data_IF_243676402687
#
_entry.id   IF_243676402687
#
_cell.length_a   1.000
_cell.length_b   1.000
_cell.length_c   1.000
_cell.angle_alpha   90.00
_cell.angle_beta   90.00
_cell.angle_gamma   90.00
#
_symmetry.space_group_name_H-M   'P 1'
#
loop_
_entity.id
_entity.type
_entity.pdbx_description
1 polymer ?
#
# COMPACT_ATOMS: atom_id res chain seq x y z
N UNK A 1 2.71 -51.81 -27.76
CA UNK A 1 3.03 -50.93 -26.56
C UNK A 1 3.53 -49.57 -27.04
N UNK A 2 2.54 -48.98 -25.87
CA UNK A 2 2.69 -47.17 -25.53
C UNK A 2 2.74 -46.18 -26.09
N UNK A 3 1.82 -46.44 -27.47
CA UNK A 3 1.38 -44.77 -28.28
C UNK A 3 0.79 -44.20 -27.42
N UNK A 4 -0.71 -44.44 -26.46
CA UNK A 4 -1.08 -44.13 -25.53
C UNK A 4 -0.25 -43.32 -24.45
N UNK A 5 0.71 -43.97 -23.57
CA UNK A 5 1.99 -43.27 -22.88
C UNK A 5 2.69 -42.25 -23.79
N UNK A 6 3.34 -42.33 -25.36
CA UNK A 6 3.78 -41.63 -25.83
C UNK A 6 3.00 -39.98 -25.49
N UNK A 7 1.81 -40.09 -26.38
CA UNK A 7 0.83 -39.30 -26.30
C UNK A 7 0.63 -38.27 -24.59
N UNK A 8 1.11 -39.21 -23.51
CA UNK A 8 0.52 -38.24 -22.44
C UNK A 8 1.96 -37.89 -21.91
N UNK A 9 3.09 -38.22 -22.27
CA UNK A 9 4.51 -37.76 -21.95
C UNK A 9 4.44 -36.64 -22.55
N UNK A 10 4.33 -36.36 -24.44
CA UNK A 10 4.19 -35.14 -24.85
C UNK A 10 3.43 -34.02 -24.17
N UNK A 11 2.00 -34.53 -23.94
CA UNK A 11 0.85 -33.78 -23.57
C UNK A 11 1.71 -33.31 -21.97
N UNK A 12 2.21 -33.92 -21.15
CA UNK A 12 2.58 -33.41 -19.86
C UNK A 12 3.83 -33.11 -19.73
N UNK A 13 4.75 -32.96 -20.81
CA UNK A 13 6.21 -32.07 -20.87
C UNK A 13 5.47 -30.99 -21.72
N UNK A 14 4.97 -31.16 -23.10
CA UNK A 14 4.07 -29.67 -23.38
C UNK A 14 3.44 -28.71 -22.13
N UNK A 15 2.57 -29.31 -21.05
CA UNK A 15 1.85 -28.72 -20.03
C UNK A 15 2.74 -27.74 -19.59
N UNK A 16 3.93 -28.81 -18.76
CA UNK A 16 5.12 -27.96 -18.23
C UNK A 16 5.85 -27.32 -18.87
N UNK A 17 6.32 -27.11 -19.62
CA UNK A 17 6.65 -25.94 -20.43
C UNK A 17 5.87 -24.70 -20.70
N UNK A 18 4.67 -24.94 -20.81
CA UNK A 18 3.98 -23.68 -20.87
C UNK A 18 3.31 -23.12 -19.36
N UNK A 19 3.55 -23.82 -18.45
CA UNK A 19 3.37 -23.72 -17.15
C UNK A 19 4.67 -22.61 -16.87
N UNK A 20 5.94 -23.72 -16.68
CA UNK A 20 7.38 -22.73 -16.66
C UNK A 20 7.05 -21.51 -17.20
N UNK A 21 7.17 -21.58 -18.74
CA UNK A 21 6.95 -19.84 -19.41
C UNK A 21 6.47 -19.54 -19.02
N UNK A 22 4.93 -19.37 -18.17
CA UNK A 22 4.25 -18.48 -18.04
C UNK A 22 4.22 -17.97 -16.52
N UNK A 23 4.65 -18.82 -15.84
CA UNK A 23 5.55 -18.74 -14.61
C UNK A 23 6.79 -17.29 -14.89
N UNK A 24 7.97 -17.85 -15.36
CA UNK A 24 9.06 -17.15 -16.03
C UNK A 24 8.30 -15.56 -16.32
N UNK A 25 7.10 -15.48 -17.24
CA UNK A 25 6.26 -14.31 -17.80
C UNK A 25 6.08 -13.83 -16.71
N UNK A 26 5.79 -13.70 -15.57
CA UNK A 26 4.75 -12.87 -14.87
C UNK A 26 5.45 -11.63 -14.69
N UNK A 27 5.22 -10.63 -14.71
CA UNK A 27 5.67 -9.53 -14.46
C UNK A 27 5.95 -9.17 -13.11
N UNK A 28 6.94 -8.75 -12.08
CA UNK A 28 7.01 -8.39 -10.74
C UNK A 28 6.07 -7.34 -11.00
N UNK A 29 5.77 -7.04 -9.61
CA UNK A 29 4.83 -6.34 -9.24
C UNK A 29 4.98 -4.83 -9.00
N UNK A 30 4.13 -4.11 -9.31
CA UNK A 30 4.95 -2.60 -9.12
C UNK A 30 4.88 -2.10 -8.14
N UNK A 31 5.62 -0.75 -7.98
CA UNK A 31 5.36 -0.30 -6.37
C UNK A 31 4.39 0.09 -5.93
N UNK A 32 3.28 0.48 -7.16
CA UNK A 32 1.93 1.05 -6.36
C UNK A 32 1.47 0.13 -6.28
N UNK A 33 1.28 -1.22 -6.73
CA UNK A 33 0.71 -2.36 -6.69
C UNK A 33 1.23 -3.15 -5.06
N UNK A 34 2.25 -3.18 -4.85
CA UNK A 34 2.79 -3.39 -3.68
C UNK A 34 2.53 -2.54 -2.74
N UNK A 35 2.34 -1.00 -2.40
CA UNK A 35 1.68 -0.16 -1.32
C UNK A 35 0.35 -0.40 -1.93
N UNK A 36 -0.29 -0.42 -2.48
CA UNK A 36 -1.95 -0.62 -3.01
C UNK A 36 -2.41 -1.86 -1.47
N UNK A 37 -1.56 -3.00 -1.99
CA UNK A 37 -1.69 -4.21 -1.33
C UNK A 37 -1.24 -4.14 0.30
N UNK A 38 -0.16 -3.79 0.59
CA UNK A 38 -0.08 -2.86 1.75
C UNK A 38 -1.35 -2.34 2.59
N UNK A 39 -1.60 -1.31 1.99
CA UNK A 39 -2.67 -0.40 2.35
C UNK A 39 -3.85 -1.31 2.47
N UNK A 40 -4.25 -1.95 1.44
CA UNK A 40 -5.70 -3.04 1.40
C UNK A 40 -5.29 -3.98 2.97
N UNK A 41 -4.28 -4.61 3.34
CA UNK A 41 -4.07 -5.49 4.34
C UNK A 41 -3.89 -5.18 5.55
N UNK A 42 -2.92 -3.64 5.61
CA UNK A 42 -3.27 -2.50 6.66
C UNK A 42 -5.43 -2.48 7.40
N UNK A 43 -5.91 -2.07 6.06
CA UNK A 43 -7.05 -1.49 6.51
C UNK A 43 -7.69 -2.51 6.86
N UNK A 44 -7.75 -3.70 6.84
CA UNK A 44 -8.64 -5.26 7.36
C UNK A 44 -7.79 -5.76 8.27
N UNK A 45 -6.81 -5.33 8.75
CA UNK A 45 -6.20 -5.86 9.80
C UNK A 45 -5.20 -5.35 10.85
N UNK A 46 -5.11 -4.08 10.88
CA UNK A 46 -4.73 -2.91 11.81
C UNK A 46 -5.74 -1.97 12.59
N UNK A 47 -5.28 -1.86 14.08
CA UNK A 47 -5.51 -1.41 14.87
C UNK A 47 -5.61 0.30 14.88
N UNK A 48 -7.13 1.29 15.34
CA UNK A 48 -6.80 2.37 15.23
C UNK A 48 -6.55 2.79 16.15
N UNK A 49 -5.91 3.96 16.75
CA UNK A 49 -5.27 4.93 17.46
C UNK A 49 -5.89 6.32 16.72
N UNK A 50 -5.79 7.61 17.60
CA UNK A 50 -5.96 8.46 17.64
C UNK A 50 -4.78 9.80 17.47
N UNK A 51 -5.16 10.56 16.58
CA UNK A 51 -3.50 10.76 16.18
C UNK A 51 -4.01 12.15 15.65
N UNK A 52 -2.77 13.06 14.75
CA UNK A 52 -2.53 14.61 14.73
C UNK A 52 -1.78 14.75 13.31
N UNK A 53 -2.35 15.60 12.31
CA UNK A 53 -1.82 15.88 11.36
C UNK A 53 -1.36 17.21 11.99
N UNK A 54 0.28 16.70 11.24
CA UNK A 54 1.17 17.64 11.62
C UNK A 54 1.89 18.24 10.26
N UNK A 55 1.63 18.30 9.26
CA UNK A 55 2.22 18.55 8.20
C UNK A 55 1.38 18.49 6.54
N UNK A 56 1.41 18.95 5.39
CA UNK A 56 1.18 18.62 3.83
C UNK A 56 2.02 19.06 2.94
N UNK A 57 3.04 18.12 2.67
CA UNK A 57 4.08 18.57 1.68
C UNK A 57 3.99 18.36 0.34
N UNK A 58 3.90 19.06 -0.56
CA UNK A 58 3.78 19.00 -1.81
C UNK A 58 5.04 19.03 -2.75
N UNK A 59 5.42 17.52 -2.89
CA UNK A 59 6.79 17.61 -3.47
C UNK A 59 6.76 17.68 -4.93
N UNK A 60 7.11 18.77 -5.54
CA UNK A 60 7.45 19.08 -7.25
C UNK A 60 7.88 17.80 -7.98
N UNK A 61 7.77 17.50 -8.74
CA UNK A 61 8.54 16.62 -9.83
C UNK A 61 10.06 16.63 -10.43
N UNK A 62 11.31 16.05 -9.49
CA UNK A 62 12.55 16.12 -9.67
C UNK A 62 12.57 15.41 -10.76
N UNK A 63 14.17 15.62 -11.04
CA UNK A 63 14.65 14.53 -12.01
C UNK A 63 14.38 13.19 -11.43
N UNK A 64 14.20 12.43 -11.91
CA UNK A 64 13.97 11.33 -11.68
C UNK A 64 12.57 10.77 -10.49
N UNK A 65 11.82 11.79 -9.98
CA UNK A 65 10.80 11.90 -9.04
C UNK A 65 9.35 12.02 -9.30
N UNK A 66 8.43 11.63 -9.47
CA UNK A 66 6.93 12.04 -9.72
C UNK A 66 6.66 13.44 -9.06
N UNK A 67 5.78 14.02 -9.16
CA UNK A 67 5.23 15.28 -8.01
C UNK A 67 4.52 14.34 -7.07
N UNK A 68 4.48 14.22 -6.09
CA UNK A 68 4.12 13.49 -4.77
C UNK A 68 3.31 14.62 -3.76
N UNK A 69 2.33 13.82 -2.93
CA UNK A 69 2.02 14.92 -2.14
C UNK A 69 1.85 13.48 -0.68
N UNK A 70 2.87 14.38 0.20
CA UNK A 70 2.89 13.64 2.04
C UNK A 70 2.13 14.12 2.70
N UNK A 71 1.56 13.49 3.18
CA UNK A 71 0.48 13.83 4.48
C UNK A 71 1.21 13.38 5.72
N UNK A 72 1.96 13.95 6.59
CA UNK A 72 2.61 13.40 8.06
C UNK A 72 1.73 14.15 8.92
N UNK A 73 1.62 12.63 9.66
CA UNK A 73 0.66 12.52 10.98
C UNK A 73 1.80 11.93 12.05
N UNK A 74 1.38 12.52 13.21
CA UNK A 74 1.93 11.72 14.83
C UNK A 74 0.65 11.55 15.36
N UNK A 75 1.41 9.71 15.78
CA UNK A 75 0.54 9.20 16.91
C UNK A 75 0.99 8.54 17.98
N UNK A 76 0.70 8.48 19.05
CA UNK A 76 1.30 7.60 20.02
C UNK A 76 0.97 6.24 20.83
N UNK A 77 1.54 5.01 20.87
CA UNK A 77 0.83 4.03 20.92
C UNK A 77 2.11 3.31 22.19
N UNK A 78 1.57 2.64 23.45
CA UNK A 78 2.32 2.64 24.56
C UNK A 78 3.35 3.33 25.20
N UNK A 79 2.95 4.78 25.09
CA UNK A 79 4.14 5.60 25.27
C UNK A 79 5.29 6.33 24.25
N UNK A 80 5.05 5.84 23.32
CA UNK A 80 6.15 6.09 22.44
C UNK A 80 5.27 6.84 21.15
N UNK A 81 5.84 7.71 20.92
CA UNK A 81 5.25 8.80 19.70
C UNK A 81 5.86 8.22 18.18
N UNK A 82 5.49 8.00 17.41
CA UNK A 82 5.69 7.91 15.77
C UNK A 82 5.32 9.11 15.22
N UNK A 83 6.30 9.70 14.68
CA UNK A 83 5.79 10.16 13.19
C UNK A 83 6.05 9.61 12.00
N UNK A 84 4.98 9.82 11.43
CA UNK A 84 4.88 9.06 9.69
C UNK A 84 4.45 9.90 8.77
N UNK A 85 4.80 10.08 6.96
CA UNK A 85 4.67 10.35 6.51
C UNK A 85 3.77 8.90 5.54
N UNK A 86 2.72 9.90 4.75
CA UNK A 86 2.18 8.57 3.69
C UNK A 86 1.77 9.55 2.85
N UNK A 87 1.86 9.02 1.42
CA UNK A 87 1.91 9.30 0.15
C UNK A 87 0.70 8.80 -0.26
N UNK A 88 -0.09 10.02 -0.54
CA UNK A 88 -1.56 10.72 -1.05
C UNK A 88 -1.74 10.77 -2.04
N UNK A 89 -0.46 10.99 -2.88
CA UNK A 89 -0.90 11.35 -4.51
C UNK A 89 -1.89 10.90 -5.34
N UNK A 90 -1.80 9.14 -5.11
CA UNK A 90 -3.37 8.90 -5.43
C UNK A 90 -4.37 8.61 -5.07
N UNK A 91 -4.58 8.99 -3.75
CA UNK A 91 -5.79 9.43 -2.99
C UNK A 91 -6.68 10.54 -2.85
N UNK A 92 -5.97 11.84 -3.74
CA UNK A 92 -5.99 13.03 -3.96
C UNK A 92 -7.39 13.31 -4.09
N UNK A 93 -8.36 12.32 -4.69
CA UNK A 93 -9.74 12.47 -5.18
C UNK A 93 -10.82 12.12 -3.98
N UNK A 94 -10.05 11.72 -2.88
CA UNK A 94 -11.03 10.70 -1.81
C UNK A 94 -10.53 12.30 -0.74
N UNK A 95 -9.49 12.82 -0.30
CA UNK A 95 -8.97 13.82 -0.02
C UNK A 95 -8.76 15.24 0.30
N UNK A 96 -10.05 16.10 0.95
CA UNK A 96 -9.75 17.63 0.72
C UNK A 96 -8.39 17.72 1.14
N UNK A 97 -7.38 18.15 0.81
CA UNK A 97 -6.69 18.99 1.49
C UNK A 97 -6.50 19.91 1.75
N UNK A 98 -7.10 21.46 1.68
CA UNK A 98 -7.57 22.57 2.37
C UNK A 98 -8.26 22.06 3.64
N UNK A 99 -8.76 20.96 4.11
CA UNK A 99 -9.20 20.50 5.17
C UNK A 99 -8.05 19.84 6.09
N UNK A 100 -7.08 19.59 5.89
CA UNK A 100 -5.82 18.77 5.92
C UNK A 100 -5.44 20.20 7.00
N UNK A 101 -5.55 20.48 7.74
CA UNK A 101 -4.79 21.35 8.79
C UNK A 101 -3.46 21.49 9.45
N UNK A 102 -2.76 22.06 10.32
CA UNK A 102 -1.91 21.59 11.15
C UNK A 102 -2.68 21.44 12.07
N UNK A 103 -2.51 20.30 13.30
CA UNK A 103 -2.98 19.84 14.15
C UNK A 103 -4.42 19.68 14.20
N UNK A 104 -4.76 19.36 12.74
CA UNK A 104 -6.26 18.48 12.58
C UNK A 104 -6.35 17.25 13.16
N UNK A 105 -6.98 16.88 14.15
CA UNK A 105 -7.61 15.93 14.86
C UNK A 105 -7.74 14.49 13.84
N UNK A 106 -6.62 13.16 13.55
CA UNK A 106 -6.91 12.33 12.83
C UNK A 106 -7.23 10.67 13.20
N UNK A 107 -7.66 9.78 13.00
CA UNK A 107 -7.83 8.40 13.52
C UNK A 107 -6.84 7.94 12.66
N UNK A 108 -5.65 6.79 13.02
CA UNK A 108 -4.24 6.64 12.12
C UNK A 108 -4.49 4.90 12.45
N UNK A 109 -4.72 4.25 11.54
CA UNK A 109 -4.51 3.01 11.59
C UNK A 109 -3.03 2.28 11.28
N UNK A 110 -2.72 1.38 12.41
CA UNK A 110 -1.24 0.88 12.54
C UNK A 110 -1.43 -0.86 13.16
N UNK A 111 -0.25 -0.99 12.96
CA UNK A 111 0.23 -2.62 13.08
C UNK A 111 0.64 -2.90 14.08
N UNK A 112 -0.23 -3.46 15.04
CA UNK A 112 0.43 -3.75 16.69
C UNK A 112 1.92 -4.05 16.95
N UNK A 113 1.99 -5.22 15.40
CA UNK A 113 3.15 -5.83 15.91
C UNK A 113 4.54 -5.06 15.25
N UNK A 114 4.02 -3.87 14.39
CA UNK A 114 5.43 -2.92 13.48
C UNK A 114 4.53 -1.63 13.83
N UNK A 115 4.27 -0.95 14.77
CA UNK A 115 3.56 0.61 15.04
C UNK A 115 3.77 1.30 13.69
N UNK A 116 5.30 1.28 13.48
CA UNK A 116 5.67 2.50 12.37
C UNK A 116 4.82 2.05 11.11
N UNK A 117 4.41 0.87 10.83
CA UNK A 117 3.72 0.29 10.02
C UNK A 117 2.58 0.97 9.97
N UNK A 118 1.91 2.34 9.29
CA UNK A 118 0.65 3.34 9.69
C UNK A 118 0.22 3.65 8.23
N UNK A 119 -1.35 3.84 8.20
CA UNK A 119 -1.70 4.60 7.18
C UNK A 119 -3.11 5.61 8.15
N UNK A 120 -3.26 6.63 7.13
CA UNK A 120 -4.60 7.77 7.88
C UNK A 120 -5.57 7.57 6.48
N UNK A 121 -5.19 7.38 5.45
CA UNK A 121 -6.21 6.96 4.41
C UNK A 121 -5.88 5.75 3.52
N UNK A 122 -6.78 4.95 3.58
CA UNK A 122 -6.70 3.91 2.49
C UNK A 122 -7.98 3.78 1.19
N UNK A 123 -8.02 3.16 -0.24
CA UNK A 123 -9.05 3.27 -0.92
C UNK A 123 -10.36 3.20 -0.45
N UNK A 124 -10.67 2.60 0.88
CA UNK A 124 -12.05 2.22 1.48
C UNK A 124 -12.15 2.70 2.94
N UNK A 125 -11.10 3.30 3.10
CA UNK A 125 -11.31 3.46 5.18
C UNK A 125 -10.66 4.98 4.90
N UNK A 126 -10.97 6.05 5.68
CA UNK A 126 -10.48 7.23 5.64
C UNK A 126 -10.38 7.94 7.31
N UNK A 127 -9.08 8.27 8.54
CA UNK A 127 -8.78 8.87 9.41
C UNK A 127 -9.25 10.38 9.43
N UNK A 128 -8.94 10.88 8.73
CA UNK A 128 -9.34 12.61 8.24
C UNK A 128 -10.65 12.84 8.82
N UNK A 129 -10.87 13.83 9.55
CA UNK A 129 -12.08 14.33 9.89
C UNK A 129 -12.35 15.58 8.59
N UNK A 130 -13.53 15.92 8.44
CA UNK A 130 -13.82 17.19 7.54
C UNK A 130 -14.39 18.08 8.14
#
# INVERSE_FOLDING_TARGET
>A
MDSLRLYGLVAASGAALLGSYALLRRKPRTADELERERRAWLEGTGRITDGTVIDVQELAAAKGHHAAVMLIYKYDVAGVSYECSQDVTYLRHWINLHSCRLGLHTSVKYDPQNPGNSLVVSENWMGLRQ
#
